data_IF_121367593867
#
_entry.id   IF_121367593867
#
_cell.length_a   1.000
_cell.length_b   1.000
_cell.length_c   1.000
_cell.angle_alpha   90.00
_cell.angle_beta   90.00
_cell.angle_gamma   90.00
#
_symmetry.space_group_name_H-M   'P 1'
#
loop_
_entity.id
_entity.type
_entity.pdbx_description
1 polymer ?
#
# COMPACT_ATOMS: atom_id res chain seq x y z
N UNK A 1 -37.31 -8.13 17.57
CA UNK A 1 -36.04 -9.17 17.20
C UNK A 1 -35.62 -8.01 16.74
N UNK A 2 -34.66 -7.57 17.61
CA UNK A 2 -33.02 -6.48 17.50
C UNK A 2 -32.20 -6.70 16.23
N UNK A 3 -31.72 -5.83 15.19
CA UNK A 3 -30.98 -6.46 14.45
C UNK A 3 -29.61 -6.06 15.39
N UNK A 4 -28.99 -7.37 15.28
CA UNK A 4 -27.03 -7.78 15.04
C UNK A 4 -26.69 -6.63 14.34
N UNK A 5 -26.10 -5.50 14.71
CA UNK A 5 -25.21 -4.59 14.13
C UNK A 5 -23.97 -5.84 13.65
N UNK A 6 -23.69 -5.57 12.68
CA UNK A 6 -22.74 -5.93 11.88
C UNK A 6 -21.24 -4.91 12.08
N UNK A 7 -20.84 -5.55 13.71
CA UNK A 7 -19.74 -4.70 14.20
C UNK A 7 -18.66 -5.75 13.28
N UNK A 8 -18.41 -5.46 12.05
CA UNK A 8 -16.95 -5.65 11.74
C UNK A 8 -16.10 -5.74 12.39
N UNK A 9 -15.13 -6.48 13.39
CA UNK A 9 -14.38 -6.79 14.24
C UNK A 9 -13.11 -5.25 14.01
N UNK A 10 -13.72 -4.06 15.04
CA UNK A 10 -13.09 -2.81 14.41
C UNK A 10 -11.49 -3.48 15.40
N UNK A 11 -10.17 -3.15 14.75
CA UNK A 11 -8.61 -4.14 14.82
C UNK A 11 -8.93 -3.20 16.20
N UNK A 12 -8.05 -3.79 17.18
CA UNK A 12 -7.83 -2.84 18.41
C UNK A 12 -7.07 -1.81 18.24
N UNK A 13 -7.50 -0.67 18.65
CA UNK A 13 -6.89 1.14 18.32
C UNK A 13 -4.86 0.96 18.51
N UNK A 14 -4.61 0.11 19.08
CA UNK A 14 -2.98 -0.35 19.27
C UNK A 14 -2.29 -1.08 18.14
N UNK A 15 -3.61 -2.14 17.40
CA UNK A 15 -2.85 -2.66 15.98
C UNK A 15 -3.44 -1.43 14.92
N UNK A 16 -4.13 -1.19 14.92
CA UNK A 16 -4.47 -0.15 13.55
C UNK A 16 -3.31 1.47 13.98
N UNK A 17 -3.35 2.04 15.17
CA UNK A 17 -2.19 2.78 15.23
C UNK A 17 -0.82 2.16 14.81
N UNK A 18 -0.12 0.73 15.29
CA UNK A 18 0.64 0.43 15.04
C UNK A 18 0.73 0.22 13.45
N UNK A 19 -0.17 -0.19 12.60
CA UNK A 19 -0.49 -0.54 11.05
C UNK A 19 -0.13 1.17 10.29
N UNK A 20 -0.84 2.27 10.86
CA UNK A 20 -0.78 3.47 10.68
C UNK A 20 0.54 4.16 10.79
N UNK A 21 1.16 3.68 11.48
CA UNK A 21 2.81 3.82 11.90
C UNK A 21 3.73 3.38 10.74
N UNK A 22 3.30 2.13 10.55
CA UNK A 22 4.30 0.91 9.26
C UNK A 22 3.97 1.90 7.81
N UNK A 23 2.69 2.16 7.88
CA UNK A 23 2.79 2.93 6.31
C UNK A 23 3.62 4.14 6.12
N UNK A 24 3.20 5.28 7.35
CA UNK A 24 3.63 6.31 7.19
C UNK A 24 5.07 6.47 7.00
N UNK A 25 5.88 5.09 8.11
CA UNK A 25 7.53 5.19 7.84
C UNK A 25 8.13 4.67 6.19
N UNK A 26 6.89 3.66 5.50
CA UNK A 26 6.99 3.37 4.31
C UNK A 26 6.91 4.74 3.69
N UNK A 27 6.34 5.52 3.40
CA UNK A 27 6.26 6.17 2.54
C UNK A 27 7.49 7.39 2.66
N UNK A 28 7.46 7.62 4.07
CA UNK A 28 8.73 8.53 4.16
C UNK A 28 10.12 8.09 3.58
N UNK A 29 10.33 6.60 4.09
CA UNK A 29 11.79 5.98 3.74
C UNK A 29 11.68 6.39 1.84
N UNK A 30 10.48 5.87 1.26
CA UNK A 30 11.07 5.76 -0.29
C UNK A 30 10.96 7.09 -0.83
N UNK A 31 10.28 7.96 -0.51
CA UNK A 31 10.45 9.78 -0.51
C UNK A 31 11.63 9.97 -0.36
N UNK A 32 12.70 10.00 0.78
CA UNK A 32 13.99 10.11 0.91
C UNK A 32 14.76 9.45 0.07
N UNK A 33 14.51 8.28 -0.44
CA UNK A 33 15.53 7.85 -0.78
C UNK A 33 15.17 7.91 -2.43
N UNK A 34 14.22 8.48 -2.85
CA UNK A 34 13.68 9.34 -4.13
C UNK A 34 14.49 10.35 -4.15
N UNK A 35 14.20 11.51 -3.02
CA UNK A 35 15.23 12.51 -2.68
C UNK A 35 16.77 12.46 -3.28
N UNK A 36 17.11 11.02 -2.75
CA UNK A 36 18.59 10.91 -2.95
C UNK A 36 18.96 10.13 -3.76
N UNK A 37 17.95 10.05 -4.83
CA UNK A 37 18.38 9.31 -6.02
C UNK A 37 18.37 10.30 -7.09
N UNK A 38 18.07 11.65 -6.61
CA UNK A 38 17.18 12.78 -7.61
C UNK A 38 16.33 12.45 -8.57
N UNK A 39 15.74 11.13 -8.33
CA UNK A 39 14.66 10.99 -9.83
C UNK A 39 13.77 9.62 -8.94
N UNK A 40 13.03 10.67 -8.43
CA UNK A 40 11.65 9.82 -7.22
C UNK A 40 10.47 9.18 -8.19
N UNK A 41 10.12 9.57 -9.25
CA UNK A 41 9.32 9.25 -9.89
C UNK A 41 9.84 7.63 -10.54
N UNK A 42 11.23 7.70 -11.11
CA UNK A 42 11.75 6.42 -11.33
C UNK A 42 11.65 5.45 -10.39
N UNK A 43 11.98 5.94 -9.25
CA UNK A 43 12.46 4.88 -7.82
C UNK A 43 11.08 4.47 -8.03
N UNK A 44 9.47 5.27 -7.69
CA UNK A 44 8.40 4.58 -7.49
C UNK A 44 8.13 3.69 -8.23
N UNK A 45 8.39 4.08 -10.05
CA UNK A 45 8.03 3.20 -11.30
C UNK A 45 8.83 1.71 -11.08
N UNK A 46 10.01 2.04 -10.72
CA UNK A 46 10.79 0.68 -10.34
C UNK A 46 10.11 -0.63 -9.46
N UNK A 47 9.67 0.29 -7.97
CA UNK A 47 9.05 -0.57 -7.20
C UNK A 47 7.56 -0.93 -8.12
N UNK A 48 6.87 -0.49 -8.20
CA UNK A 48 5.52 -0.67 -9.30
C UNK A 48 5.71 -2.47 -10.14
N UNK A 49 6.89 -1.67 -10.89
CA UNK A 49 7.18 -2.81 -11.89
C UNK A 49 7.41 -4.17 -11.29
N UNK A 50 8.72 -3.84 -9.59
CA UNK A 50 8.99 -5.16 -9.09
C UNK A 50 7.81 -6.05 -8.46
N UNK A 51 7.06 -5.59 -7.82
CA UNK A 51 5.31 -5.52 -7.49
C UNK A 51 4.75 -6.52 -8.35
N UNK A 52 4.13 -5.85 -9.19
CA UNK A 52 3.34 -6.49 -10.60
C UNK A 52 4.32 -7.62 -11.26
N UNK A 53 5.15 -7.93 -11.00
CA UNK A 53 5.48 -9.16 -11.51
C UNK A 53 5.50 -10.39 -10.90
N UNK A 54 4.99 -10.24 -9.42
CA UNK A 54 3.92 -11.39 -8.56
C UNK A 54 3.12 -11.82 -9.10
N UNK A 55 2.16 -11.19 -9.80
CA UNK A 55 0.54 -11.07 -9.90
C UNK A 55 0.12 -11.87 -11.16
N UNK A 56 0.62 -12.82 -12.01
CA UNK A 56 0.22 -14.11 -12.73
C UNK A 56 0.26 -15.44 -12.85
N UNK A 57 0.76 -16.12 -11.48
CA UNK A 57 0.60 -17.41 -11.32
C UNK A 57 -0.80 -17.98 -10.51
N UNK A 58 -1.82 -17.57 -10.56
CA UNK A 58 -2.74 -18.02 -9.73
C UNK A 58 -3.81 -18.83 -10.69
N UNK A 59 -3.73 -20.51 -10.62
CA UNK A 59 -4.50 -21.38 -11.48
C UNK A 59 -6.14 -21.01 -11.43
N UNK A 60 -6.74 -21.20 -12.53
CA UNK A 60 -8.65 -20.82 -11.98
C UNK A 60 -9.59 -21.95 -11.49
N UNK A 61 -9.44 -21.52 -10.41
CA UNK A 61 -10.25 -22.93 -9.86
C UNK A 61 -10.04 -22.99 -8.30
N UNK A 62 -9.16 -22.29 -7.76
CA UNK A 62 -9.13 -22.69 -5.92
C UNK A 62 -10.21 -21.48 -5.19
N UNK A 63 -11.37 -22.30 -4.42
CA UNK A 63 -12.00 -21.56 -3.95
C UNK A 63 -11.16 -20.34 -2.60
N UNK A 64 -11.78 -18.99 -2.77
CA UNK A 64 -11.55 -18.12 -2.01
C UNK A 64 -11.17 -18.45 -0.66
N UNK A 65 -9.64 -18.84 0.19
CA UNK A 65 -9.68 -18.92 1.28
C UNK A 65 -9.27 -17.88 1.67
N UNK A 66 -8.92 -17.45 3.15
CA UNK A 66 -9.00 -16.40 4.23
C UNK A 66 -7.49 -15.68 3.57
N UNK A 67 -6.89 -16.96 3.24
CA UNK A 67 -5.35 -16.54 2.50
C UNK A 67 -5.42 -15.18 1.56
N UNK A 68 -6.02 -15.71 0.83
CA UNK A 68 -6.55 -14.76 -0.38
C UNK A 68 -7.32 -13.48 -0.47
N UNK A 69 -7.90 -13.68 0.82
CA UNK A 69 -8.54 -12.09 1.33
C UNK A 69 -7.16 -11.14 1.68
N UNK A 70 -6.67 -11.56 2.40
CA UNK A 70 -5.61 -11.09 3.26
C UNK A 70 -4.37 -11.09 1.80
N UNK A 71 -3.76 -11.24 1.08
CA UNK A 71 -3.23 -11.08 -0.37
C UNK A 71 -3.65 -9.87 -1.16
N UNK A 72 -4.89 -10.21 -1.11
CA UNK A 72 -5.80 -9.00 -2.00
C UNK A 72 -5.87 -8.00 -1.17
N UNK A 73 -6.14 -7.54 0.00
CA UNK A 73 -5.87 -6.80 1.00
C UNK A 73 -4.88 -6.02 1.30
N UNK A 74 -3.56 -7.14 0.79
CA UNK A 74 -2.25 -6.29 1.06
C UNK A 74 -1.66 -6.07 -0.27
N UNK A 75 -2.06 -6.64 -1.68
CA UNK A 75 -2.27 -5.84 -2.71
C UNK A 75 -2.46 -4.36 -2.98
N UNK A 76 -3.70 -4.36 -2.54
CA UNK A 76 -5.03 -2.84 -2.32
C UNK A 76 -3.90 -2.22 -1.75
N UNK A 77 -3.29 -2.67 -0.28
CA UNK A 77 -2.25 -1.56 0.62
C UNK A 77 -1.05 -1.07 -0.19
N UNK A 78 -0.85 -1.63 -1.03
CA UNK A 78 0.57 -1.39 -1.53
C UNK A 78 0.25 -0.44 -2.81
N UNK A 79 -0.81 -0.90 -3.70
CA UNK A 79 -1.29 -0.01 -4.62
C UNK A 79 -1.68 1.61 -3.83
N UNK A 80 -2.02 1.88 -2.57
CA UNK A 80 -2.63 2.79 -1.73
C UNK A 80 -0.99 3.70 -1.55
N UNK A 81 -0.42 2.79 -0.66
CA UNK A 81 1.11 3.85 -0.82
C UNK A 81 1.77 4.25 -1.59
N UNK A 82 1.92 3.34 -2.78
CA UNK A 82 2.35 3.55 -4.38
C UNK A 82 2.11 4.92 -4.86
N UNK A 83 0.79 4.97 -4.81
CA UNK A 83 -0.11 6.32 -5.12
C UNK A 83 0.02 7.68 -4.20
N UNK A 84 -0.03 7.45 -2.81
CA UNK A 84 0.56 7.97 -1.80
C UNK A 84 1.68 9.29 -1.73
N UNK A 85 2.95 8.27 -2.24
CA UNK A 85 4.29 8.29 -2.11
C UNK A 85 4.33 9.31 -3.62
N UNK A 86 3.89 8.62 -4.83
CA UNK A 86 3.74 9.32 -5.99
C UNK A 86 3.28 11.05 -5.87
N UNK A 87 1.82 11.23 -5.15
CA UNK A 87 1.24 12.58 -5.00
C UNK A 87 1.87 13.19 -4.42
N UNK A 88 3.00 12.97 -3.23
CA UNK A 88 4.01 13.66 -2.58
C UNK A 88 5.36 13.76 -3.61
N UNK A 89 5.58 13.50 -4.35
CA UNK A 89 6.91 13.56 -4.90
C UNK A 89 6.62 14.47 -6.09
N UNK A 90 5.35 14.21 -6.95
CA UNK A 90 4.71 14.72 -8.02
C UNK A 90 4.25 16.77 -7.22
N UNK A 91 3.49 16.71 -5.94
CA UNK A 91 3.65 18.15 -5.60
C UNK A 91 4.90 18.68 -4.87
N UNK A 92 5.74 18.05 -4.17
CA UNK A 92 7.38 18.16 -4.22
C UNK A 92 8.03 19.17 -5.93
N UNK A 93 7.89 18.68 -6.99
CA UNK A 93 8.67 18.18 -8.11
C UNK A 93 7.44 20.08 -8.73
N UNK A 94 6.44 20.47 -8.36
CA UNK A 94 6.16 21.51 -8.70
C UNK A 94 6.10 22.85 -7.61
N UNK A 95 6.20 22.49 -6.78
CA UNK A 95 7.01 23.13 -5.74
C UNK A 95 8.39 23.90 -5.84
N UNK A 96 9.01 22.94 -6.22
CA UNK A 96 10.58 23.80 -6.77
C UNK A 96 11.05 23.98 -8.15
N UNK A 97 10.11 24.17 -8.91
CA UNK A 97 9.94 24.92 -10.26
C UNK A 97 9.75 26.26 -10.16
#
# INVERSE_FOLDING_TARGET
>A
MAPTENSGLALPAEIEGALNAHRRMIELIVTLLGELRGDALALVQDIERRVGYRDHHEDPGSEPDAAFAVEQASEDELRRLLRNIRDAVDFKTFSDR
#
